data_IF_244396001064
#
_entry.id   IF_244396001064
#
_cell.length_a   1.000
_cell.length_b   1.000
_cell.length_c   1.000
_cell.angle_alpha   90.00
_cell.angle_beta   90.00
_cell.angle_gamma   90.00
#
_symmetry.space_group_name_H-M   'P 1'
#
loop_
_entity.id
_entity.type
_entity.pdbx_description
1 polymer ?
#
# COMPACT_ATOMS: atom_id res chain seq x y z
N UNK A 1 16.76 -43.67 40.62
CA UNK A 1 17.21 -42.93 41.29
C UNK A 1 18.69 -41.87 41.39
N UNK A 2 18.65 -40.63 40.84
CA UNK A 2 18.52 -39.74 39.71
C UNK A 2 19.15 -39.40 39.25
N UNK A 3 19.47 -38.82 37.97
CA UNK A 3 20.74 -38.45 37.28
C UNK A 3 20.83 -36.66 37.47
N UNK A 4 21.86 -36.26 37.18
CA UNK A 4 21.82 -34.80 37.34
C UNK A 4 22.80 -34.53 35.87
N UNK A 5 21.83 -34.17 34.74
CA UNK A 5 21.99 -33.76 33.68
C UNK A 5 22.51 -31.92 33.86
N UNK A 6 23.59 -31.69 33.19
CA UNK A 6 23.98 -30.46 33.21
C UNK A 6 23.32 -29.64 31.89
N UNK A 7 22.84 -28.46 32.61
CA UNK A 7 22.59 -27.43 31.56
C UNK A 7 23.67 -26.30 31.58
N UNK A 8 24.27 -26.55 30.30
CA UNK A 8 25.13 -25.95 29.58
C UNK A 8 23.99 -24.63 28.66
N UNK A 9 23.66 -23.22 29.53
CA UNK A 9 22.93 -22.42 28.81
C UNK A 9 24.08 -21.18 27.77
N UNK A 10 23.38 -22.15 26.43
CA UNK A 10 23.98 -21.37 25.13
C UNK A 10 23.32 -19.90 25.71
N UNK A 11 24.32 -18.96 25.77
CA UNK A 11 23.47 -17.34 25.42
C UNK A 11 23.51 -17.47 24.42
N UNK A 12 21.83 -17.18 23.84
CA UNK A 12 22.07 -16.78 22.59
C UNK A 12 22.02 -15.31 22.20
N UNK A 13 23.26 -15.01 21.87
CA UNK A 13 23.54 -13.50 21.57
C UNK A 13 22.78 -13.14 20.35
N UNK A 14 21.26 -12.87 20.57
CA UNK A 14 20.55 -12.15 19.70
C UNK A 14 21.61 -10.62 19.09
N UNK A 15 21.76 -10.68 17.66
CA UNK A 15 22.37 -10.08 17.14
C UNK A 15 21.02 -9.29 16.41
N UNK A 16 20.68 -8.08 17.21
CA UNK A 16 19.54 -7.10 16.82
C UNK A 16 20.33 -6.56 16.08
N UNK A 17 19.76 -6.66 14.95
CA UNK A 17 20.23 -6.33 13.80
C UNK A 17 18.97 -4.67 13.67
N UNK A 18 19.47 -3.83 14.32
CA UNK A 18 18.42 -2.37 14.85
C UNK A 18 18.66 -1.96 13.31
N UNK A 19 17.42 -1.60 12.36
CA UNK A 19 17.48 -0.36 11.56
C UNK A 19 16.79 -1.15 10.28
N UNK A 20 15.36 -0.15 9.50
CA UNK A 20 14.93 -1.12 8.53
C UNK A 20 13.87 -2.07 8.32
N UNK A 21 13.33 -1.70 8.97
CA UNK A 21 11.54 -2.58 8.37
C UNK A 21 11.25 -0.75 9.19
N UNK A 22 10.40 -0.44 8.89
CA UNK A 22 9.83 0.99 9.35
C UNK A 22 7.95 -0.17 9.72
N UNK A 23 7.74 0.05 10.70
CA UNK A 23 6.74 -1.38 10.79
C UNK A 23 5.06 -0.59 9.98
N UNK A 24 5.38 -0.59 8.83
CA UNK A 24 4.17 -0.36 8.38
C UNK A 24 3.25 -1.42 6.84
N UNK A 25 3.46 -2.38 7.38
CA UNK A 25 2.00 -3.02 6.86
C UNK A 25 1.23 -3.42 7.31
N UNK A 26 0.14 -2.54 6.85
CA UNK A 26 -1.13 -3.05 7.34
C UNK A 26 -1.61 -3.76 6.02
N UNK A 27 -2.22 -4.81 6.22
CA UNK A 27 -3.31 -5.85 5.57
C UNK A 27 -4.68 -4.75 5.88
N UNK A 28 -4.73 -4.25 5.00
CA UNK A 28 -6.35 -3.16 4.84
C UNK A 28 -7.08 -4.86 4.48
N UNK A 29 -7.21 -5.64 5.84
CA UNK A 29 -8.09 -6.09 5.17
C UNK A 29 -9.32 -5.49 5.60
N UNK A 30 -10.39 -5.56 4.27
CA UNK A 30 -11.70 -5.66 4.45
C UNK A 30 -12.08 -7.05 4.24
N UNK A 31 -12.35 -7.03 5.29
CA UNK A 31 -13.92 -8.27 5.81
C UNK A 31 -14.79 -7.56 5.30
N UNK A 32 -15.08 -7.60 3.90
CA UNK A 32 -16.17 -7.44 3.60
C UNK A 32 -16.58 -8.66 3.87
N UNK A 33 -17.55 -9.48 4.66
CA UNK A 33 -18.15 -10.64 5.06
C UNK A 33 -18.63 -11.33 4.12
N UNK A 34 -19.06 -10.75 2.74
CA UNK A 34 -19.90 -11.17 1.80
C UNK A 34 -18.82 -11.88 0.49
N UNK A 35 -17.24 -11.77 0.53
CA UNK A 35 -16.64 -12.32 -0.52
C UNK A 35 -15.80 -13.30 -0.32
N UNK A 36 -15.92 -14.64 -0.75
CA UNK A 36 -15.53 -15.95 -0.76
C UNK A 36 -13.71 -15.61 -0.86
N UNK A 37 -12.63 -14.33 -1.55
CA UNK A 37 -11.59 -13.96 -1.58
C UNK A 37 -10.72 -13.93 -0.91
N UNK A 38 -9.29 -15.09 -0.74
CA UNK A 38 -8.54 -14.74 0.23
C UNK A 38 -7.42 -14.10 -0.41
N UNK A 39 -7.48 -12.99 -1.10
CA UNK A 39 -6.90 -11.68 -1.49
C UNK A 39 -6.42 -10.92 -0.18
N UNK A 40 -4.97 -10.46 -0.05
CA UNK A 40 -4.84 -8.99 0.58
C UNK A 40 -4.06 -8.16 -0.31
N UNK A 41 -4.17 -7.09 0.27
CA UNK A 41 -3.28 -5.78 0.01
C UNK A 41 -2.86 -5.34 0.99
N UNK A 42 -1.94 -4.83 0.93
CA UNK A 42 -0.61 -4.50 1.78
C UNK A 42 0.19 -3.25 1.36
N UNK A 43 0.27 -2.14 2.22
CA UNK A 43 0.79 -1.12 1.57
C UNK A 43 2.34 -1.45 2.52
N UNK A 44 3.59 -0.21 2.47
CA UNK A 44 4.43 -0.39 2.90
C UNK A 44 5.68 0.68 2.15
N UNK A 45 6.94 0.46 2.75
CA UNK A 45 8.03 0.96 2.14
C UNK A 45 8.70 0.12 1.19
N UNK A 46 10.02 0.64 0.29
CA UNK A 46 10.60 -0.23 -0.44
C UNK A 46 11.03 -1.36 -0.04
N UNK A 47 10.94 -2.40 -0.85
CA UNK A 47 11.17 -4.04 -0.16
C UNK A 47 12.75 -4.35 -1.03
N UNK A 48 13.43 -3.78 -0.70
CA UNK A 48 15.33 -3.89 -1.10
C UNK A 48 15.90 -3.59 0.07
N UNK A 49 17.15 -4.70 0.30
CA UNK A 49 17.86 -5.05 1.46
C UNK A 49 18.90 -3.95 1.32
N UNK A 50 19.77 -4.00 2.40
CA UNK A 50 21.07 -2.76 1.91
C UNK A 50 21.77 -3.66 1.10
N UNK A 51 21.78 -4.38 0.72
CA UNK A 51 22.39 -5.19 -0.41
C UNK A 51 21.87 -5.11 -1.55
N UNK A 52 20.93 -4.42 -1.87
CA UNK A 52 20.35 -3.91 -3.26
C UNK A 52 19.44 -5.20 -4.22
N UNK A 53 19.08 -6.05 -2.87
CA UNK A 53 18.34 -7.25 -3.43
C UNK A 53 16.48 -7.15 -3.36
N UNK A 54 15.58 -7.50 -3.65
CA UNK A 54 14.56 -7.77 -3.13
C UNK A 54 14.34 -8.57 -1.84
N UNK A 55 13.65 -8.00 -1.21
CA UNK A 55 13.40 -8.63 0.08
C UNK A 55 12.55 -9.35 0.35
N UNK A 56 11.88 -10.24 -0.61
CA UNK A 56 11.01 -10.98 -1.19
C UNK A 56 10.43 -12.02 0.49
N UNK A 57 11.29 -12.81 1.17
CA UNK A 57 11.15 -13.35 2.46
C UNK A 57 10.84 -12.62 4.09
N UNK A 58 11.85 -11.93 3.72
CA UNK A 58 11.33 -10.74 5.06
C UNK A 58 9.75 -9.24 4.79
N UNK A 59 9.64 -9.50 3.67
CA UNK A 59 8.30 -8.87 3.18
C UNK A 59 7.38 -10.07 3.62
N UNK A 60 7.28 -10.95 3.23
CA UNK A 60 6.22 -12.16 3.11
C UNK A 60 6.07 -13.17 4.46
N UNK A 61 7.03 -12.66 5.31
CA UNK A 61 7.26 -13.11 6.79
C UNK A 61 6.44 -11.73 7.52
N UNK A 62 6.31 -10.28 7.36
CA UNK A 62 5.90 -9.63 7.94
C UNK A 62 4.15 -9.50 7.37
N UNK A 63 4.65 -9.70 5.90
CA UNK A 63 2.50 -9.69 6.01
C UNK A 63 1.90 -10.68 6.50
N UNK A 64 2.53 -12.14 6.23
CA UNK A 64 1.82 -13.72 7.77
C UNK A 64 2.00 -13.02 8.68
N UNK A 65 2.85 -11.90 9.64
CA UNK A 65 2.38 -11.85 10.73
C UNK A 65 1.57 -10.38 10.74
N UNK A 66 0.79 -9.98 10.16
CA UNK A 66 0.20 -8.70 10.26
C UNK A 66 -1.16 -9.11 9.95
N UNK A 67 -1.22 -10.49 8.61
CA UNK A 67 -2.28 -11.10 8.91
C UNK A 67 -2.95 -12.13 10.23
N UNK A 68 -2.13 -12.42 10.63
CA UNK A 68 -2.09 -13.35 11.54
C UNK A 68 -2.69 -12.47 13.23
N UNK A 69 -1.84 -10.99 12.82
CA UNK A 69 -2.24 -10.31 14.14
C UNK A 69 -4.08 -9.72 13.87
N UNK A 70 -4.44 -9.69 12.34
CA UNK A 70 -5.92 -9.30 12.93
C UNK A 70 -6.27 -10.82 12.55
N UNK A 71 -6.38 -11.81 12.98
CA UNK A 71 -7.11 -12.84 13.03
C UNK A 71 -7.39 -13.48 11.98
N UNK A 72 -6.56 -13.40 10.73
CA UNK A 72 -6.61 -13.85 9.32
C UNK A 72 -5.90 -15.16 8.59
N UNK A 73 -6.08 -15.66 8.14
CA UNK A 73 -5.26 -17.24 7.86
C UNK A 73 -4.23 -16.62 5.78
N UNK A 74 -2.92 -16.13 6.00
CA UNK A 74 -2.19 -15.71 5.33
C UNK A 74 -2.27 -16.73 3.76
N UNK A 75 -2.13 -17.56 2.83
CA UNK A 75 -2.04 -18.28 2.17
C UNK A 75 -0.93 -18.84 1.83
N UNK A 76 -0.91 -19.90 2.03
CA UNK A 76 1.04 -20.93 1.90
C UNK A 76 0.85 -20.84 0.32
N UNK A 77 0.30 -20.45 -0.67
CA UNK A 77 0.89 -20.42 -2.14
C UNK A 77 0.28 -19.58 -2.59
N UNK A 78 0.24 -18.28 -3.40
CA UNK A 78 -0.54 -17.28 -4.07
C UNK A 78 0.44 -16.59 -5.23
N UNK A 79 0.36 -15.50 -5.27
CA UNK A 79 0.49 -14.95 -7.10
C UNK A 79 0.79 -13.46 -6.20
N UNK A 80 2.19 -13.18 -6.36
CA UNK A 80 2.25 -11.51 -5.81
C UNK A 80 2.36 -10.34 -6.89
N UNK A 81 1.96 -9.53 -6.16
CA UNK A 81 1.68 -8.78 -7.29
C UNK A 81 2.18 -6.92 -6.35
N UNK A 82 3.22 -6.49 -6.98
CA UNK A 82 4.19 -5.62 -6.58
C UNK A 82 4.03 -4.62 -7.31
N UNK A 83 3.26 -3.43 -6.54
CA UNK A 83 2.31 -2.12 -7.16
C UNK A 83 3.62 -0.80 -6.59
N UNK A 84 4.45 -0.90 -7.56
CA UNK A 84 4.98 -0.03 -7.48
C UNK A 84 4.81 1.67 -7.62
N UNK A 85 5.12 2.37 -6.71
CA UNK A 85 5.07 4.03 -7.54
C UNK A 85 6.34 5.03 -7.39
N UNK A 86 7.06 4.00 -7.67
CA UNK A 86 8.84 4.84 -7.80
C UNK A 86 8.58 5.80 -8.96
N UNK A 87 9.47 6.78 -8.82
CA UNK A 87 9.24 7.62 -9.94
C UNK A 87 10.57 7.29 -10.84
N UNK A 88 10.55 7.79 -12.33
CA UNK A 88 11.17 7.14 -13.24
C UNK A 88 12.96 7.88 -12.88
N UNK A 89 13.24 8.48 -11.88
CA UNK A 89 14.54 9.02 -11.03
C UNK A 89 14.96 8.19 -10.24
N UNK A 90 14.13 7.43 -9.51
CA UNK A 90 14.06 5.72 -9.00
C UNK A 90 14.58 4.62 -9.47
N UNK A 91 15.29 4.70 -10.57
CA UNK A 91 15.21 3.88 -11.82
C UNK A 91 16.84 2.58 -10.94
N UNK A 92 17.55 2.68 -9.92
CA UNK A 92 18.54 1.53 -9.44
C UNK A 92 17.75 1.11 -8.46
N UNK A 93 16.63 1.50 -7.73
CA UNK A 93 15.67 0.46 -7.06
C UNK A 93 14.33 -0.06 -7.69
N UNK A 94 13.82 0.28 -8.85
CA UNK A 94 12.91 -0.15 -9.93
C UNK A 94 13.73 -1.15 -10.59
N UNK A 95 15.09 -1.34 -11.00
CA UNK A 95 15.49 -2.63 -11.54
C UNK A 95 15.64 -3.75 -10.78
N UNK A 96 16.06 -3.58 -9.29
CA UNK A 96 16.03 -4.79 -8.41
C UNK A 96 14.82 -5.50 -7.97
N UNK A 97 13.85 -4.94 -8.43
CA UNK A 97 12.19 -5.76 -8.26
C UNK A 97 11.31 -6.35 -9.92
N UNK A 98 12.15 -4.98 -10.50
CA UNK A 98 11.91 -5.26 -12.08
C UNK A 98 12.86 -7.10 -12.58
N UNK A 99 13.94 -6.65 -11.95
CA UNK A 99 15.04 -8.25 -12.28
C UNK A 99 14.44 -9.66 -11.61
N UNK A 100 14.24 -9.22 -10.14
CA UNK A 100 13.01 -10.38 -9.47
C UNK A 100 12.17 -11.22 -9.73
N UNK A 101 11.30 -10.00 -10.59
CA UNK A 101 10.14 -10.83 -11.50
C UNK A 101 10.25 -11.55 -12.61
N UNK A 102 11.33 -10.63 -13.47
CA UNK A 102 11.80 -11.54 -15.24
C UNK A 102 12.64 -12.74 -14.65
N UNK A 103 13.29 -13.18 -13.02
CA UNK A 103 13.80 -14.58 -12.99
C UNK A 103 12.94 -14.91 -12.17
N UNK A 104 11.78 -14.68 -11.66
CA UNK A 104 10.19 -15.20 -11.30
C UNK A 104 8.91 -15.29 -11.38
N UNK A 105 8.96 -15.44 -12.63
CA UNK A 105 7.53 -15.16 -13.51
C UNK A 105 6.26 -16.04 -12.79
N UNK A 106 6.52 -17.04 -12.37
CA UNK A 106 5.44 -17.75 -11.91
C UNK A 106 5.31 -17.51 -10.18
N UNK A 107 5.82 -16.77 -9.56
CA UNK A 107 5.37 -15.88 -8.05
C UNK A 107 5.19 -14.83 -7.91
N UNK A 108 4.97 -13.90 -9.21
CA UNK A 108 4.67 -13.02 -9.29
C UNK A 108 4.23 -12.15 -10.36
N UNK A 109 4.31 -10.50 -10.44
CA UNK A 109 4.42 -9.56 -11.29
C UNK A 109 4.86 -8.25 -10.55
N UNK A 110 5.41 -7.39 -11.61
CA UNK A 110 6.05 -5.73 -11.09
C UNK A 110 5.22 -5.00 -11.80
N UNK A 111 4.46 -4.28 -11.47
CA UNK A 111 3.57 -3.26 -12.36
C UNK A 111 4.01 -1.57 -11.40
N UNK A 112 4.23 -1.08 -12.07
CA UNK A 112 4.64 0.57 -11.84
C UNK A 112 3.43 1.21 -12.41
N UNK A 113 2.60 2.52 -11.24
CA UNK A 113 2.20 3.13 -11.69
C UNK A 113 2.80 4.49 -11.10
N UNK A 114 3.70 4.86 -12.38
CA UNK A 114 3.93 6.48 -11.39
C UNK A 114 2.87 7.23 -11.11
N UNK A 115 3.29 7.48 -9.50
CA UNK A 115 2.64 8.53 -8.78
C UNK A 115 3.36 9.70 -8.45
N UNK A 116 2.63 11.31 -9.31
CA UNK A 116 3.43 12.68 -8.62
C UNK A 116 2.76 13.26 -8.10
N UNK A 117 1.56 13.03 -7.80
CA UNK A 117 0.88 13.95 -6.84
C UNK A 117 0.20 15.05 -7.40
N UNK A 118 -0.89 16.12 -7.01
CA UNK A 118 -1.26 17.20 -7.65
C UNK A 118 -0.74 18.67 -7.23
N UNK A 119 -0.45 19.35 -8.02
CA UNK A 119 -0.18 20.74 -8.23
C UNK A 119 -0.69 21.52 -7.32
N UNK A 120 -1.92 21.31 -7.58
CA UNK A 120 -3.12 22.45 -7.48
C UNK A 120 -3.66 21.92 -6.37
N UNK A 121 -4.26 22.64 -4.91
CA UNK A 121 -4.59 22.11 -3.73
C UNK A 121 -6.38 22.66 -3.95
N UNK A 122 -7.01 21.36 -3.80
CA UNK A 122 -8.39 21.75 -4.39
C UNK A 122 -9.09 23.11 -3.76
N UNK A 123 -8.77 22.93 -2.68
CA UNK A 123 -9.69 24.32 -1.65
C UNK A 123 -9.08 26.04 -2.15
N UNK A 124 -8.46 26.21 -3.19
CA UNK A 124 -7.76 27.31 -4.03
C UNK A 124 -8.53 27.60 -4.88
N UNK A 125 -9.54 26.65 -5.42
CA UNK A 125 -10.65 27.13 -6.43
C UNK A 125 -11.82 27.12 -5.87
N UNK A 126 -12.77 28.30 -6.45
CA UNK A 126 -13.98 28.48 -6.16
C UNK A 126 -14.92 27.06 -6.35
N UNK A 127 -15.53 26.95 -5.52
CA UNK A 127 -16.62 25.40 -5.52
C UNK A 127 -17.48 24.86 -6.50
N UNK A 128 -17.72 25.78 -7.20
CA UNK A 128 -18.63 25.39 -8.66
C UNK A 128 -16.73 25.05 -9.76
N UNK A 129 -15.81 25.60 -9.60
CA UNK A 129 -14.52 24.99 -10.60
C UNK A 129 -13.98 23.74 -9.81
N UNK A 130 -13.75 23.83 -8.74
CA UNK A 130 -13.60 22.68 -7.87
C UNK A 130 -14.51 21.18 -8.12
N UNK A 131 -15.21 21.24 -7.98
CA UNK A 131 -16.87 20.26 -8.38
C UNK A 131 -16.44 20.02 -9.76
N UNK A 132 -16.51 20.71 -11.07
CA UNK A 132 -16.36 20.68 -11.96
C UNK A 132 -14.92 20.02 -12.43
N UNK A 133 -13.82 20.24 -12.06
CA UNK A 133 -12.66 19.21 -12.03
C UNK A 133 -12.50 18.13 -11.54
N UNK A 134 -13.24 17.89 -10.42
CA UNK A 134 -13.61 16.39 -9.32
C UNK A 134 -14.08 15.71 -10.33
N UNK A 135 -15.48 16.28 -11.07
CA UNK A 135 -16.14 14.84 -11.82
C UNK A 135 -15.60 14.66 -13.01
N UNK A 136 -14.82 14.97 -13.19
CA UNK A 136 -13.46 15.06 -14.10
C UNK A 136 -12.35 14.42 -14.12
N UNK A 137 -12.12 14.01 -12.81
CA UNK A 137 -10.56 13.84 -12.40
C UNK A 137 -9.87 12.89 -13.00
N UNK A 138 -11.07 11.65 -13.47
CA UNK A 138 -10.33 10.43 -14.73
C UNK A 138 -9.80 11.11 -15.99
N UNK A 139 -10.09 12.04 -16.07
CA UNK A 139 -9.49 12.86 -17.18
C UNK A 139 -8.38 13.19 -17.15
N UNK A 140 -8.09 14.03 -16.26
CA UNK A 140 -6.88 15.16 -16.10
C UNK A 140 -5.92 14.65 -14.93
N UNK A 141 -6.03 13.91 -13.98
CA UNK A 141 -5.11 14.16 -13.20
C UNK A 141 -4.19 12.98 -13.48
N UNK A 142 -2.93 12.83 -13.35
CA UNK A 142 -1.77 12.38 -13.58
C UNK A 142 -1.81 11.00 -13.27
N UNK A 143 -1.96 10.90 -11.94
CA UNK A 143 -2.07 9.55 -11.21
C UNK A 143 -3.44 8.50 -11.55
N UNK A 144 -4.13 9.44 -12.00
CA UNK A 144 -5.49 8.14 -12.68
C UNK A 144 -5.36 7.72 -11.29
N UNK A 145 -6.41 7.73 -10.10
CA UNK A 145 -6.52 7.53 -8.82
C UNK A 145 -8.25 6.73 -9.45
N UNK A 146 -9.20 7.24 -9.92
CA UNK A 146 -10.03 7.10 -9.90
C UNK A 146 -9.80 5.13 -11.05
N UNK A 147 -9.28 5.38 -11.80
CA UNK A 147 -9.00 3.67 -12.37
C UNK A 147 -8.10 2.93 -11.62
N UNK A 148 -7.01 2.96 -11.00
CA UNK A 148 -6.41 2.58 -10.40
C UNK A 148 -7.31 2.28 -9.04
N UNK A 149 -8.05 2.73 -8.69
CA UNK A 149 -8.92 1.78 -7.56
C UNK A 149 -9.83 1.01 -8.13
N UNK A 150 -10.39 0.80 -9.48
CA UNK A 150 -11.17 0.08 -9.83
C UNK A 150 -10.02 -1.31 -10.35
N UNK A 151 -8.91 -0.67 -10.68
CA UNK A 151 -7.85 -2.12 -10.98
C UNK A 151 -7.45 -2.63 -9.44
N UNK A 152 -7.24 -2.05 -8.69
CA UNK A 152 -6.94 -2.41 -7.36
C UNK A 152 -8.28 -3.19 -7.20
N UNK A 153 -9.30 -3.11 -6.87
CA UNK A 153 -10.75 -3.88 -6.92
C UNK A 153 -10.80 -5.37 -7.75
N UNK A 154 -10.40 -4.69 -9.39
CA UNK A 154 -10.46 -5.97 -10.23
C UNK A 154 -9.32 -7.08 -9.72
N UNK A 155 -8.31 -5.99 -9.36
CA UNK A 155 -7.15 -7.47 -8.71
C UNK A 155 -7.62 -7.72 -7.56
N UNK A 156 -8.13 -7.67 -6.37
CA UNK A 156 -8.16 -8.49 -5.49
C UNK A 156 -9.69 -8.64 -5.35
N UNK A 157 -11.04 -8.59 -6.47
CA UNK A 157 -11.60 -9.88 -6.87
C UNK A 157 -11.63 -10.72 -8.07
N UNK A 158 -10.39 -10.83 -8.32
CA UNK A 158 -9.62 -11.70 -9.32
C UNK A 158 -9.38 -13.37 -8.97
N UNK A 159 -9.60 -14.49 -9.74
CA UNK A 159 -8.95 -15.40 -9.51
C UNK A 159 -7.65 -15.89 -10.07
N UNK A 160 -6.29 -15.88 -9.79
CA UNK A 160 -5.45 -16.42 -10.83
C UNK A 160 -5.41 -18.26 -10.63
N UNK A 161 -4.61 -18.33 -12.13
CA UNK A 161 -4.48 -19.74 -12.05
C UNK A 161 -3.24 -19.69 -11.11
N UNK A 162 -2.73 -19.46 -10.20
CA UNK A 162 -1.60 -19.48 -9.04
C UNK A 162 -2.20 -19.36 -7.84
N UNK A 163 -3.60 -18.99 -7.67
CA UNK A 163 -4.24 -19.14 -6.48
C UNK A 163 -4.40 -17.49 -6.01
N UNK A 164 -4.61 -17.31 -4.80
CA UNK A 164 -5.18 -16.06 -4.26
C UNK A 164 -4.07 -15.06 -4.72
N UNK A 165 -4.11 -13.82 -4.61
CA UNK A 165 -3.29 -12.54 -4.67
C UNK A 165 -2.52 -11.77 -3.49
N UNK A 166 -1.52 -11.53 -3.47
CA UNK A 166 -0.85 -11.11 -2.32
C UNK A 166 -0.62 -9.53 -3.24
N UNK A 167 -1.32 -8.54 -3.34
CA UNK A 167 -0.99 -6.96 -3.66
C UNK A 167 -0.01 -6.49 -2.22
N UNK A 168 1.47 -5.74 -2.66
CA UNK A 168 1.83 -4.53 -1.97
C UNK A 168 2.24 -3.52 -2.71
N UNK A 169 1.34 -2.77 -1.98
CA UNK A 169 1.66 -1.19 -2.66
C UNK A 169 3.04 -0.03 -2.14
N UNK A 170 3.44 -0.18 -2.54
CA UNK A 170 4.88 0.98 -1.88
C UNK A 170 4.82 2.02 -2.87
N UNK A 171 6.20 2.60 -1.92
CA UNK A 171 7.31 4.02 -2.87
C UNK A 171 8.31 3.79 -1.86
N UNK A 172 9.50 4.67 -2.12
CA UNK A 172 10.83 4.53 -1.54
C UNK A 172 10.59 4.36 0.69
N UNK A 173 9.90 5.37 0.65
CA UNK A 173 9.32 5.09 2.22
C UNK A 173 8.23 4.96 2.56
N UNK A 174 7.82 4.26 1.58
CA UNK A 174 6.34 4.07 2.09
C UNK A 174 5.29 5.06 2.76
N UNK A 175 5.21 6.00 2.03
CA UNK A 175 4.71 7.54 2.85
C UNK A 175 4.07 8.08 2.03
N UNK A 176 4.67 9.03 1.74
CA UNK A 176 4.08 9.75 0.33
C UNK A 176 2.69 9.45 -0.54
N UNK A 177 3.49 8.44 -1.57
CA UNK A 177 2.57 8.51 -2.80
C UNK A 177 2.31 7.08 -2.61
N UNK A 178 2.86 6.22 -1.38
CA UNK A 178 2.00 5.22 -0.83
C UNK A 178 0.89 5.57 -0.24
N UNK A 179 1.03 6.85 0.48
CA UNK A 179 -0.55 7.46 1.46
C UNK A 179 -1.43 7.87 0.31
N UNK A 180 -1.15 8.35 -0.55
CA UNK A 180 -2.09 8.92 -1.93
C UNK A 180 -2.63 7.75 -2.50
N UNK A 181 -2.07 6.68 -2.50
CA UNK A 181 -2.85 5.37 -3.06
C UNK A 181 -3.58 4.83 -2.26
N UNK A 182 -3.21 4.57 -0.83
CA UNK A 182 -3.87 3.71 0.10
C UNK A 182 -4.92 4.44 1.05
N UNK A 183 -4.73 5.67 0.96
CA UNK A 183 -5.62 6.41 1.13
C UNK A 183 -6.92 6.62 0.53
N UNK A 184 -6.85 6.87 -0.88
CA UNK A 184 -7.45 6.76 -1.83
C UNK A 184 -8.33 5.39 -1.73
N UNK A 185 -7.65 4.25 -1.49
CA UNK A 185 -8.33 2.88 -1.49
C UNK A 185 -9.05 2.80 0.01
N UNK A 186 -9.16 3.26 1.20
CA UNK A 186 -9.35 3.44 1.88
C UNK A 186 -10.70 3.86 2.04
N UNK A 187 -11.08 5.11 1.34
CA UNK A 187 -11.93 5.55 0.76
C UNK A 187 -13.06 4.94 -0.07
N UNK A 188 -12.63 4.87 -0.98
CA UNK A 188 -12.74 3.95 -1.80
C UNK A 188 -13.87 2.59 -1.59
N UNK A 189 -12.73 1.50 -0.64
CA UNK A 189 -13.20 0.48 -0.71
C UNK A 189 -13.77 0.03 1.03
N UNK A 190 -12.84 0.76 1.45
CA UNK A 190 -13.29 0.67 3.29
C UNK A 190 -14.46 1.72 3.88
N UNK A 191 -14.67 2.27 2.97
CA UNK A 191 -15.88 3.82 3.96
C UNK A 191 -14.90 4.26 4.83
N UNK A 192 -13.72 4.53 4.91
CA UNK A 192 -13.13 5.78 5.63
C UNK A 192 -13.22 7.05 5.33
N UNK A 193 -13.39 8.19 5.88
CA UNK A 193 -13.57 9.43 5.68
C UNK A 193 -12.15 10.07 5.32
N UNK A 194 -11.81 11.25 4.21
CA UNK A 194 -10.70 11.90 4.14
C UNK A 194 -9.60 12.05 5.30
N UNK A 195 -10.15 12.58 6.66
CA UNK A 195 -9.43 13.07 8.12
C UNK A 195 -9.11 11.56 8.64
N UNK A 196 -9.98 10.37 8.30
CA UNK A 196 -9.49 9.21 8.92
C UNK A 196 -8.50 8.99 8.07
N UNK A 197 -7.89 8.25 6.49
CA UNK A 197 -7.48 8.24 5.98
C UNK A 197 -6.13 8.81 5.89
N UNK A 198 -6.37 10.06 6.19
CA UNK A 198 -5.05 11.45 6.19
C UNK A 198 -4.86 10.40 7.79
N UNK A 199 -5.26 11.21 8.44
CA UNK A 199 -4.38 11.13 9.59
C UNK A 199 -3.97 9.55 10.17
N UNK A 200 -4.21 8.35 9.56
CA UNK A 200 -3.90 7.31 9.41
C UNK A 200 -2.39 7.21 8.51
N UNK A 201 -2.07 7.63 7.55
CA UNK A 201 -0.97 8.28 6.77
C UNK A 201 -0.41 8.89 7.34
N UNK A 202 -0.34 10.25 8.19
CA UNK A 202 0.44 10.72 8.80
C UNK A 202 0.88 10.14 10.52
N UNK A 203 0.18 9.26 10.30
CA UNK A 203 0.77 8.60 11.87
C UNK A 203 2.10 7.14 11.46
N UNK A 204 2.01 7.02 10.37
CA UNK A 204 3.22 6.14 9.87
C UNK A 204 4.21 6.01 10.19
N UNK A 205 4.47 7.89 9.37
CA UNK A 205 6.41 8.42 9.78
C UNK A 205 5.55 9.70 10.64
N UNK A 206 7.48 10.39 11.05
CA UNK A 206 7.40 11.10 12.22
C UNK A 206 6.97 12.54 11.27
N UNK A 207 6.32 12.99 9.81
CA UNK A 207 5.59 13.68 9.46
C UNK A 207 4.78 13.77 8.65
N UNK A 208 3.95 14.76 8.31
CA UNK A 208 2.49 14.34 7.08
C UNK A 208 3.36 14.38 5.65
N UNK A 209 2.55 13.35 5.26
CA UNK A 209 2.66 13.53 3.60
C UNK A 209 2.55 14.23 2.91
N UNK A 210 3.43 14.37 1.68
CA UNK A 210 3.92 15.16 1.13
C UNK A 210 2.65 16.26 0.29
N UNK A 211 3.05 17.38 0.21
CA UNK A 211 1.61 18.53 -0.13
C UNK A 211 0.74 17.95 -1.22
N UNK A 212 1.87 17.31 -2.68
CA UNK A 212 1.38 17.06 -4.04
C UNK A 212 0.44 16.02 -3.74
N UNK A 213 1.24 14.47 -3.26
CA UNK A 213 0.17 13.70 -2.70
C UNK A 213 -0.63 14.12 -2.28
N UNK A 214 -0.92 14.76 -1.00
CA UNK A 214 -2.18 15.69 -0.43
C UNK A 214 -3.32 16.03 -1.03
N UNK A 215 -2.68 16.54 -1.87
CA UNK A 215 -3.59 17.49 -3.06
C UNK A 215 -4.23 16.40 -4.26
N UNK A 216 -3.13 15.49 -4.27
CA UNK A 216 -3.73 14.36 -5.74
C UNK A 216 -5.04 13.55 -4.23
N UNK A 217 -4.86 12.96 -3.25
CA UNK A 217 -5.55 12.10 -2.39
C UNK A 217 -6.87 13.27 -1.97
N UNK A 218 -6.14 14.03 -1.81
CA UNK A 218 -8.19 15.02 -1.59
C UNK A 218 -8.79 15.52 -2.96
N UNK A 219 -8.16 15.51 -3.70
CA UNK A 219 -9.13 15.73 -5.38
C UNK A 219 -9.97 14.42 -5.70
N UNK A 220 -9.61 13.37 -4.99
CA UNK A 220 -10.19 11.76 -5.18
C UNK A 220 -10.87 11.87 -3.93
N UNK A 221 -10.79 12.23 -3.03
CA UNK A 221 -12.18 12.56 -1.91
C UNK A 221 -12.74 13.90 -2.80
N UNK A 222 -12.95 14.49 -3.32
CA UNK A 222 -13.99 15.59 -3.90
C UNK A 222 -14.77 14.66 -5.25
N UNK A 223 -13.63 13.91 -6.35
CA UNK A 223 -14.72 12.86 -6.97
C UNK A 223 -15.40 12.17 -6.22
N UNK A 224 -14.84 11.80 -5.20
CA UNK A 224 -15.91 10.15 -4.61
C UNK A 224 -17.19 11.23 -4.19
N UNK A 225 -16.70 12.53 -3.96
CA UNK A 225 -18.15 13.30 -3.26
C UNK A 225 -19.26 14.08 -4.20
N UNK A 226 -18.81 13.76 -5.31
CA UNK A 226 -19.58 14.56 -6.24
C UNK A 226 -20.09 13.64 -7.63
N UNK A 227 -19.64 11.61 -7.07
CA UNK A 227 -20.05 10.59 -8.30
C UNK A 227 -20.63 9.80 -7.47
N UNK A 228 -20.37 9.08 -5.81
CA UNK A 228 -21.20 8.12 -5.47
C UNK A 228 -21.98 8.37 -3.95
N UNK A 229 -21.70 8.95 -3.43
CA UNK A 229 -22.25 9.41 -1.96
C UNK A 229 -21.80 11.16 -1.54
N UNK A 230 -22.32 11.62 -0.61
CA UNK A 230 -22.07 13.31 -0.63
C UNK A 230 -20.83 12.89 0.53
N UNK A 231 -19.54 12.21 0.16
CA UNK A 231 -18.96 12.51 1.28
C UNK A 231 -18.45 13.54 2.13
N UNK A 232 -18.57 13.84 3.40
CA UNK A 232 -18.43 14.63 4.31
C UNK A 232 -16.84 14.92 4.90
N UNK A 233 -16.02 15.75 4.38
CA UNK A 233 -14.89 15.61 5.08
C UNK A 233 -13.46 15.64 4.45
N UNK A 234 -13.56 16.43 2.47
CA UNK A 234 -12.89 16.58 1.87
C UNK A 234 -11.65 17.79 2.30
N UNK A 235 -12.31 18.75 3.09
CA UNK A 235 -11.32 19.88 3.51
C UNK A 235 -9.90 19.23 4.88
N UNK A 236 -8.83 19.37 4.84
CA UNK A 236 -7.60 19.89 5.68
C UNK A 236 -8.57 19.75 6.63
N UNK A 237 -8.05 19.02 8.15
CA UNK A 237 -8.60 18.48 9.47
C UNK A 237 -7.74 19.95 9.74
#
# INVERSE_FOLDING_TARGET
MSAAMQLVGVVAVTVAVAGWLAPVAEASYDADQNKSSTNFLFRGNLPVTDNHTFAKEALVARMQQLAAEQNLTFPETFYFVDLSLLDPFEVADAEVEIKYFKEHPNEGEYINWLTVGDVVHPEELPVEARLALARNLSHWQMDKLPQRMGAIDALLNSTTVHGPIVAYIHCEAGMDRTGEMSGSYYMHALNWTFHQALAYDDSIETRNISIYSQNAFQWYCYFLSVTYQPWQDCSLP
#
